data_IF_739824257966
#
_entry.id   IF_739824257966
#
_cell.length_a   1.000
_cell.length_b   1.000
_cell.length_c   1.000
_cell.angle_alpha   90.00
_cell.angle_beta   90.00
_cell.angle_gamma   90.00
#
_symmetry.space_group_name_H-M   'P 1'
#
loop_
_entity.id
_entity.type
_entity.pdbx_description
1 polymer ?
#
# COMPACT_ATOMS: atom_id res chain seq x y z
N UNK A 1 -23.11 2.15 -11.91
CA UNK A 1 -23.54 2.76 -11.21
C UNK A 1 -25.41 2.27 -10.86
N UNK A 2 -25.33 1.59 -9.71
CA UNK A 2 -26.71 1.52 -10.11
C UNK A 2 -27.99 2.73 -9.46
N UNK A 3 -29.06 2.60 -10.19
CA UNK A 3 -30.28 3.58 -10.24
C UNK A 3 -30.16 4.19 -8.55
N UNK A 4 -29.69 3.19 -7.49
CA UNK A 4 -30.07 3.53 -6.21
C UNK A 4 -28.64 3.82 -5.85
N UNK A 5 -27.84 4.22 -6.45
CA UNK A 5 -26.48 4.64 -5.75
C UNK A 5 -26.68 6.52 -5.69
N UNK A 6 -27.57 6.71 -6.93
CA UNK A 6 -27.87 8.13 -7.33
C UNK A 6 -29.15 8.93 -6.31
N UNK A 7 -29.35 8.35 -5.40
CA UNK A 7 -30.83 8.75 -4.41
C UNK A 7 -29.80 9.15 -3.11
N UNK A 8 -28.62 8.89 -2.77
CA UNK A 8 -28.31 9.44 -1.64
C UNK A 8 -26.79 10.38 -1.55
N UNK A 9 -26.98 11.32 -1.11
CA UNK A 9 -25.59 12.44 -1.29
C UNK A 9 -24.60 11.71 -0.84
N UNK A 10 -23.35 11.64 -0.73
CA UNK A 10 -22.26 10.54 -0.57
C UNK A 10 -21.60 12.51 0.03
N UNK A 11 -20.96 12.14 1.00
CA UNK A 11 -20.14 13.22 1.90
C UNK A 11 -19.12 13.60 1.24
N UNK A 12 -19.02 15.27 1.53
CA UNK A 12 -18.14 15.60 0.63
C UNK A 12 -16.25 15.20 0.79
N UNK A 13 -16.70 14.11 2.22
CA UNK A 13 -15.20 13.57 2.02
C UNK A 13 -15.53 12.33 0.94
N UNK A 14 -16.32 11.75 1.36
CA UNK A 14 -16.19 10.53 0.28
C UNK A 14 -16.29 10.89 -1.58
N UNK A 15 -16.74 11.90 -1.73
CA UNK A 15 -16.58 12.56 -2.90
C UNK A 15 -15.58 13.03 -3.43
N UNK A 16 -14.49 13.62 -2.46
CA UNK A 16 -13.45 13.84 -2.59
C UNK A 16 -12.50 12.56 -2.54
N UNK A 17 -12.69 11.34 -1.90
CA UNK A 17 -11.97 10.35 -1.87
C UNK A 17 -12.17 9.18 -3.40
N UNK A 18 -13.23 9.38 -3.95
CA UNK A 18 -13.86 9.24 -4.99
C UNK A 18 -13.05 9.50 -6.51
N UNK A 19 -13.19 10.91 -6.12
CA UNK A 19 -12.03 11.56 -7.00
C UNK A 19 -10.91 11.26 -7.04
N UNK A 20 -10.16 11.73 -6.05
CA UNK A 20 -8.45 10.70 -5.54
C UNK A 20 -8.83 9.43 -6.20
N UNK A 21 -9.26 8.71 -6.08
CA UNK A 21 -9.60 6.99 -6.61
C UNK A 21 -9.22 7.08 -7.88
N UNK A 22 -10.47 7.92 -8.35
CA UNK A 22 -10.47 7.86 -9.84
C UNK A 22 -9.29 8.26 -10.92
N UNK A 23 -8.54 9.72 -10.06
CA UNK A 23 -7.31 10.04 -10.38
C UNK A 23 -6.36 9.09 -10.50
N UNK A 24 -5.91 8.37 -9.29
CA UNK A 24 -5.23 7.32 -9.18
C UNK A 24 -5.43 6.23 -10.39
N UNK A 25 -6.73 5.69 -10.25
CA UNK A 25 -7.22 4.74 -11.74
C UNK A 25 -6.71 5.36 -13.03
N UNK A 26 -6.84 6.86 -13.30
CA UNK A 26 -6.35 7.56 -14.22
C UNK A 26 -7.99 7.76 -15.10
N UNK A 27 -9.01 7.47 -14.43
CA UNK A 27 -10.51 7.77 -14.80
C UNK A 27 -11.20 8.81 -14.86
N UNK A 28 -9.98 10.07 -14.35
CA UNK A 28 -10.99 11.42 -13.50
C UNK A 28 -10.94 12.62 -14.70
N UNK A 29 -10.91 11.93 -15.93
CA UNK A 29 -10.92 13.10 -16.72
C UNK A 29 -12.71 13.37 -17.14
N UNK A 30 -13.21 14.15 -16.76
CA UNK A 30 -14.46 15.17 -16.91
C UNK A 30 -15.00 15.08 -18.21
N UNK A 31 -14.28 15.25 -19.88
CA UNK A 31 -14.64 15.39 -21.00
C UNK A 31 -14.26 14.25 -21.89
N UNK A 32 -15.15 14.16 -23.01
CA UNK A 32 -14.24 12.80 -23.93
C UNK A 32 -12.65 13.25 -24.22
N UNK A 33 -11.95 11.92 -23.74
CA UNK A 33 -10.60 11.91 -23.88
C UNK A 33 -10.33 10.43 -24.43
N UNK A 34 -9.47 10.39 -25.71
CA UNK A 34 -9.40 9.14 -26.68
C UNK A 34 -9.23 8.38 -25.70
N UNK A 35 -9.52 6.97 -26.01
CA UNK A 35 -9.20 5.74 -25.14
C UNK A 35 -7.58 6.07 -25.07
N UNK A 36 -7.30 5.62 -23.50
CA UNK A 36 -5.77 5.47 -23.15
C UNK A 36 -5.52 4.49 -23.03
N UNK A 37 -4.48 3.83 -24.07
CA UNK A 37 -4.29 2.74 -24.31
C UNK A 37 -3.06 2.45 -22.72
N UNK A 38 -3.18 1.14 -21.91
CA UNK A 38 -1.83 1.08 -21.17
C UNK A 38 -1.30 -0.05 -21.77
N UNK A 39 -0.01 -0.26 -21.71
CA UNK A 39 0.69 -1.91 -22.00
C UNK A 39 1.91 -2.96 -21.06
N UNK A 40 1.24 -3.74 -20.90
CA UNK A 40 1.53 -4.56 -20.18
C UNK A 40 3.54 -4.61 -20.58
N UNK A 41 3.83 -3.99 -19.27
CA UNK A 41 5.62 -4.28 -19.50
C UNK A 41 6.41 -5.85 -19.36
N UNK A 42 5.31 -6.64 -19.15
CA UNK A 42 6.01 -8.60 -19.43
C UNK A 42 5.11 -8.91 -20.70
N UNK A 43 4.41 -8.69 -20.99
CA UNK A 43 4.17 -9.38 -22.57
C UNK A 43 3.58 -8.80 -23.29
N UNK A 44 3.67 -7.35 -23.79
CA UNK A 44 2.99 -6.29 -24.49
C UNK A 44 1.84 -6.11 -24.45
N UNK A 45 0.52 -6.91 -23.72
CA UNK A 45 -0.78 -6.47 -23.99
C UNK A 45 -0.83 -5.39 -24.02
N UNK A 46 -1.91 -4.93 -25.07
CA UNK A 46 -2.02 -3.29 -24.85
C UNK A 46 -3.91 -3.39 -25.06
N UNK A 47 -4.32 -2.55 -23.78
CA UNK A 47 -5.88 -2.77 -23.32
C UNK A 47 -6.08 -1.03 -23.36
N UNK A 48 -7.49 -0.65 -23.66
CA UNK A 48 -7.71 0.51 -22.92
C UNK A 48 -8.04 0.83 -21.46
N UNK A 49 -7.82 1.81 -20.61
CA UNK A 49 -7.59 2.28 -19.35
C UNK A 49 -8.76 1.63 -18.31
N UNK A 50 -10.23 1.37 -19.08
CA UNK A 50 -11.09 0.68 -18.50
C UNK A 50 -10.95 -0.28 -18.41
N UNK A 51 -10.36 -1.31 -19.30
CA UNK A 51 -9.98 -3.09 -19.26
C UNK A 51 -9.53 -3.31 -17.85
N UNK A 52 -8.16 -2.17 -18.10
CA UNK A 52 -7.60 -2.40 -16.61
C UNK A 52 -7.94 -2.34 -15.43
N UNK A 53 -9.06 -1.16 -15.53
CA UNK A 53 -9.40 -0.64 -14.19
C UNK A 53 -10.34 -1.99 -13.70
N UNK A 54 -11.14 -2.39 -14.69
CA UNK A 54 -12.01 -3.42 -14.36
C UNK A 54 -11.43 -4.72 -13.76
N UNK A 55 -10.50 -5.30 -14.40
CA UNK A 55 -9.21 -6.10 -13.67
C UNK A 55 -8.32 -5.70 -12.58
N UNK A 56 -8.22 -4.52 -12.47
CA UNK A 56 -7.52 -4.13 -10.93
C UNK A 56 -6.18 -3.79 -11.57
N UNK A 57 -5.87 -3.31 -12.58
CA UNK A 57 -4.63 -3.66 -13.00
C UNK A 57 -3.67 -5.03 -12.67
N UNK A 58 -4.14 -5.39 -12.69
CA UNK A 58 -4.10 -7.49 -13.14
C UNK A 58 -3.99 -7.82 -14.37
N UNK A 59 -2.94 -7.98 -15.14
CA UNK A 59 -2.64 -7.97 -17.03
C UNK A 59 -3.81 -9.43 -17.16
N UNK A 60 -4.97 -9.02 -17.46
CA UNK A 60 -5.84 -10.16 -18.35
C UNK A 60 -4.81 -11.47 -19.12
N UNK A 61 -3.95 -11.06 -19.72
CA UNK A 61 -3.08 -11.92 -20.71
C UNK A 61 -2.07 -12.58 -19.62
N UNK A 62 -1.04 -12.24 -18.97
CA UNK A 62 0.02 -12.53 -17.94
C UNK A 62 -0.20 -12.44 -16.74
N UNK A 63 -1.22 -12.23 -16.33
CA UNK A 63 -1.39 -11.95 -14.65
C UNK A 63 -0.57 -11.16 -13.93
N UNK A 64 0.39 -10.57 -14.53
CA UNK A 64 1.14 -9.61 -13.87
C UNK A 64 0.42 -8.37 -13.00
N UNK A 65 0.62 -7.89 -12.03
CA UNK A 65 0.09 -6.71 -11.49
C UNK A 65 0.74 -5.51 -11.58
N UNK A 66 0.27 -4.76 -12.09
CA UNK A 66 0.87 -3.37 -12.04
C UNK A 66 0.75 -2.41 -11.03
N UNK A 67 1.59 -1.54 -10.95
CA UNK A 67 1.60 -0.51 -9.97
C UNK A 67 0.26 0.58 -9.40
N UNK A 68 -0.32 0.85 -8.57
CA UNK A 68 -1.74 1.22 -8.54
C UNK A 68 -1.18 2.13 -7.36
N UNK A 69 -2.25 3.12 -7.05
CA UNK A 69 -1.96 4.33 -6.64
C UNK A 69 -3.02 3.93 -4.86
N UNK A 70 -2.50 4.58 -3.97
CA UNK A 70 -2.90 4.41 -2.77
C UNK A 70 -4.02 4.70 -2.71
N UNK A 71 -4.87 5.62 -3.04
CA UNK A 71 -6.63 5.90 -3.23
C UNK A 71 -7.17 4.94 -3.92
N UNK A 72 -6.18 4.68 -5.28
CA UNK A 72 -7.21 3.33 -5.56
C UNK A 72 -7.36 2.07 -5.16
N UNK A 73 -6.17 2.13 -4.50
CA UNK A 73 -6.05 0.71 -3.29
C UNK A 73 -6.72 0.61 -2.65
N UNK A 74 -7.02 1.71 -1.92
CA UNK A 74 -8.07 1.68 -0.59
C UNK A 74 -9.89 1.99 -1.23
N UNK A 75 -9.90 2.08 -2.38
CA UNK A 75 -11.24 1.79 -3.32
C UNK A 75 -11.59 0.66 -3.39
N UNK A 76 -10.56 -0.19 -3.61
CA UNK A 76 -10.78 -1.95 -4.08
C UNK A 76 -11.00 -2.34 -2.76
N UNK A 77 -10.58 -2.22 -1.31
CA UNK A 77 -10.62 -3.17 -0.54
C UNK A 77 -11.41 -2.38 0.23
N UNK A 78 -11.57 -1.21 0.48
CA UNK A 78 -12.93 -1.13 1.36
C UNK A 78 -14.69 -0.76 0.89
N UNK A 79 -15.08 -0.69 1.79
CA UNK A 79 -16.49 -0.67 2.15
C UNK A 79 -16.87 0.64 1.24
N UNK A 80 -18.23 0.88 0.49
CA UNK A 80 -18.27 1.98 -0.09
C UNK A 80 -19.20 3.20 1.24
N UNK A 81 -18.33 4.25 1.27
CA UNK A 81 -18.58 5.40 2.03
C UNK A 81 -18.49 5.28 3.20
N UNK A 82 -17.29 4.03 3.59
CA UNK A 82 -16.94 4.17 4.78
C UNK A 82 -15.43 5.06 5.45
N UNK A 83 -15.16 5.40 4.00
CA UNK A 83 -13.18 6.02 4.33
C UNK A 83 -13.43 7.68 4.54
N UNK A 84 -12.46 7.46 5.79
CA UNK A 84 -12.02 8.51 6.29
C UNK A 84 -10.51 8.54 6.67
N UNK A 85 -9.96 9.59 5.75
CA UNK A 85 -8.46 9.61 6.08
C UNK A 85 -8.06 10.12 7.37
N UNK A 86 -6.50 9.64 7.87
CA UNK A 86 -5.94 9.88 8.80
C UNK A 86 -5.00 10.63 8.67
N UNK A 87 -4.47 11.81 9.73
CA UNK A 87 -3.12 12.45 9.31
C UNK A 87 -3.39 12.93 7.81
N UNK A 88 -3.94 13.98 7.03
CA UNK A 88 -3.69 14.07 5.48
C UNK A 88 -2.92 15.64 5.69
N UNK A 89 -2.71 15.72 6.61
CA UNK A 89 -1.67 17.53 6.44
C UNK A 89 -0.09 16.82 7.17
N UNK A 90 0.44 15.75 7.27
CA UNK A 90 1.70 15.33 7.44
C UNK A 90 2.42 15.38 6.20
N UNK A 91 3.35 16.24 6.36
CA UNK A 91 4.42 15.94 4.96
C UNK A 91 5.56 16.06 5.15
N UNK A 92 6.69 15.92 4.50
CA UNK A 92 7.79 15.68 4.58
C UNK A 92 8.92 16.78 4.86
N UNK A 93 9.80 16.70 5.63
CA UNK A 93 10.46 17.73 5.90
C UNK A 93 11.90 18.05 5.50
N UNK A 94 12.51 18.45 4.89
CA UNK A 94 14.02 19.18 4.55
C UNK A 94 14.88 19.25 5.15
N UNK A 95 15.14 18.17 6.46
CA UNK A 95 15.98 18.61 7.97
C UNK A 95 17.48 18.53 7.40
N UNK A 96 18.15 17.62 6.24
CA UNK A 96 19.15 17.51 6.01
C UNK A 96 19.50 19.11 4.90
N UNK A 97 18.23 19.63 4.45
CA UNK A 97 18.90 20.13 3.03
C UNK A 97 19.44 19.95 1.76
N UNK A 98 18.94 18.87 1.73
CA UNK A 98 19.64 17.46 0.48
C UNK A 98 19.42 18.44 -0.62
N UNK A 99 20.53 18.42 -1.61
CA UNK A 99 20.55 18.95 -2.74
C UNK A 99 19.35 18.52 -3.63
N UNK A 100 18.34 19.33 -4.14
CA UNK A 100 17.43 19.48 -5.38
C UNK A 100 16.13 18.10 -4.57
N UNK A 101 15.99 17.81 -3.13
CA UNK A 101 15.12 17.21 -2.46
C UNK A 101 13.63 18.24 -2.60
N UNK A 102 13.82 19.40 -2.28
CA UNK A 102 12.58 20.06 -2.09
C UNK A 102 11.93 20.28 -3.50
N UNK A 103 12.77 20.28 -4.64
CA UNK A 103 11.97 20.38 -5.63
C UNK A 103 11.48 19.19 -6.19
N UNK A 104 12.29 17.60 -6.20
CA UNK A 104 12.08 16.80 -6.33
C UNK A 104 10.14 16.25 -5.86
N UNK A 105 10.04 16.81 -4.63
CA UNK A 105 8.70 16.27 -3.28
C UNK A 105 7.51 17.41 -4.46
N UNK A 106 7.92 18.72 -4.35
CA UNK A 106 7.18 19.31 -5.25
C UNK A 106 6.84 18.47 -6.42
N UNK A 107 7.41 18.08 -7.52
CA UNK A 107 7.19 17.82 -8.95
C UNK A 107 6.72 15.88 -8.31
N UNK A 108 6.80 15.45 -7.27
CA UNK A 108 6.50 14.20 -6.90
C UNK A 108 4.65 14.51 -6.40
N UNK A 109 4.88 15.29 -5.79
CA UNK A 109 3.22 15.97 -5.28
C UNK A 109 2.29 16.44 -6.44
N UNK A 110 3.11 17.12 -7.39
CA UNK A 110 2.23 17.54 -8.81
C UNK A 110 1.95 16.55 -9.69
N UNK A 111 2.72 15.41 -9.35
CA UNK A 111 2.21 14.16 -10.20
C UNK A 111 1.42 13.30 -9.69
N UNK A 112 1.61 13.05 -8.46
CA UNK A 112 0.73 11.96 -7.83
C UNK A 112 -0.64 12.26 -6.87
N UNK A 113 -0.78 14.10 -6.76
CA UNK A 113 -1.38 14.63 -5.75
C UNK A 113 -1.68 14.07 -4.38
N UNK A 114 -0.51 13.73 -3.77
CA UNK A 114 -0.15 12.97 -2.96
C UNK A 114 0.93 14.43 -2.18
N UNK A 115 0.55 14.21 -0.34
CA UNK A 115 2.01 15.19 0.01
C UNK A 115 3.40 14.13 0.52
N UNK A 116 2.82 12.77 0.66
CA UNK A 116 3.88 11.85 0.94
C UNK A 116 3.50 10.42 0.51
N UNK A 117 4.21 9.58 0.44
CA UNK A 117 3.99 8.26 0.06
C UNK A 117 3.48 7.33 0.56
N UNK A 118 2.55 7.78 1.96
CA UNK A 118 1.39 6.67 2.28
C UNK A 118 0.39 7.50 2.86
N UNK A 119 -0.91 6.41 2.36
CA UNK A 119 -2.17 7.37 2.81
C UNK A 119 -2.49 6.63 3.96
N UNK A 120 -3.07 7.01 5.14
CA UNK A 120 -3.60 6.39 6.23
C UNK A 120 -5.00 6.14 6.08
N UNK A 121 -6.10 5.71 6.24
CA UNK A 121 -7.30 5.75 6.24
C UNK A 121 -7.81 5.03 7.71
N UNK A 122 -9.34 5.50 8.13
CA UNK A 122 -10.03 4.22 8.56
C UNK A 122 -11.30 4.28 7.85
N UNK A 123 -11.73 2.74 7.55
CA UNK A 123 -12.68 2.10 6.84
C UNK A 123 -13.51 1.00 6.95
N UNK A 124 -14.33 0.37 6.27
CA UNK A 124 -14.69 -0.67 6.75
C UNK A 124 -14.11 -1.94 5.56
N UNK A 125 -14.08 -3.01 5.89
CA UNK A 125 -13.80 -4.35 5.09
C UNK A 125 -14.67 -5.20 5.25
N UNK A 126 -15.34 -5.74 4.52
CA UNK A 126 -16.66 -6.43 5.30
C UNK A 126 -17.49 -6.32 5.96
N UNK A 127 -17.67 -4.99 6.51
CA UNK A 127 -18.38 -4.48 7.83
C UNK A 127 -17.64 -4.14 9.06
N UNK A 128 -16.19 -5.02 8.75
CA UNK A 128 -15.18 -4.40 10.28
C UNK A 128 -14.65 -3.44 9.96
N UNK A 129 -14.57 -2.63 11.29
CA UNK A 129 -14.10 -1.43 11.02
C UNK A 129 -12.65 -1.69 11.06
N UNK A 130 -11.46 -0.88 10.63
CA UNK A 130 -10.63 -1.14 10.18
C UNK A 130 -9.22 -0.04 10.26
N UNK A 131 -8.08 -0.59 10.42
CA UNK A 131 -7.29 1.06 9.71
C UNK A 131 -6.68 0.64 8.75
N UNK A 132 -6.50 1.10 7.74
CA UNK A 132 -5.71 0.43 6.62
C UNK A 132 -4.78 1.87 6.37
N UNK A 133 -3.33 1.64 5.78
CA UNK A 133 -1.75 2.11 5.86
C UNK A 133 -2.11 1.79 4.09
N UNK A 134 -1.49 2.85 2.64
CA UNK A 134 -1.24 2.42 2.10
C UNK A 134 0.13 2.83 1.64
N UNK A 135 1.22 2.29 1.25
CA UNK A 135 2.43 2.82 0.83
C UNK A 135 2.30 3.19 -0.84
N UNK A 136 2.61 4.50 -1.13
CA UNK A 136 2.37 4.63 -2.86
C UNK A 136 3.49 4.36 -3.51
N UNK A 137 4.48 3.61 -4.44
CA UNK A 137 5.24 4.04 -5.15
C UNK A 137 5.41 5.05 -6.18
N UNK A 138 4.64 5.14 -6.67
CA UNK A 138 4.39 6.80 -7.71
C UNK A 138 4.87 7.77 -6.83
N UNK A 139 5.25 7.90 -5.64
CA UNK A 139 5.84 9.02 -4.95
C UNK A 139 7.17 8.33 -4.19
N UNK A 140 8.27 8.94 -4.79
CA UNK A 140 9.78 8.54 -4.25
C UNK A 140 9.76 7.01 -4.09
N UNK A 141 9.32 6.29 -4.99
CA UNK A 141 9.26 4.73 -5.10
C UNK A 141 8.49 4.41 -3.59
N UNK A 142 7.76 5.12 -2.71
CA UNK A 142 7.70 4.23 -1.59
C UNK A 142 8.12 4.58 -0.96
N UNK A 143 9.22 5.22 -0.43
CA UNK A 143 10.05 4.94 0.43
C UNK A 143 10.02 5.75 1.40
N UNK A 144 10.15 4.82 2.83
CA UNK A 144 10.01 5.91 4.06
C UNK A 144 10.81 6.89 4.57
N UNK A 145 9.86 8.14 4.34
CA UNK A 145 10.19 9.15 5.14
C UNK A 145 9.71 9.45 6.56
N UNK A 146 10.61 10.16 7.23
CA UNK A 146 10.06 10.78 8.49
C UNK A 146 8.44 10.53 8.40
N UNK A 147 8.45 11.80 7.52
CA UNK A 147 7.00 11.36 7.43
C UNK A 147 5.65 10.47 7.30
N UNK A 148 6.20 9.91 6.51
CA UNK A 148 5.50 8.40 6.03
C UNK A 148 5.84 7.04 7.66
N UNK A 149 7.11 7.34 8.32
CA UNK A 149 7.27 6.61 9.70
C UNK A 149 6.02 7.46 10.52
N UNK A 150 5.81 8.48 11.16
CA UNK A 150 4.89 9.09 11.53
C UNK A 150 3.61 8.48 11.38
N UNK A 151 3.14 8.78 9.75
CA UNK A 151 1.70 8.36 9.43
C UNK A 151 1.61 6.94 9.84
N UNK A 152 2.85 6.32 9.90
CA UNK A 152 2.27 4.37 9.91
C UNK A 152 2.31 4.29 11.26
N UNK A 153 3.42 5.20 12.32
CA UNK A 153 3.44 5.39 13.95
C UNK A 153 1.74 6.15 14.40
N UNK A 154 1.45 6.36 13.43
CA UNK A 154 0.17 6.74 14.55
C UNK A 154 -1.44 6.31 13.95
N UNK A 155 -0.97 5.66 12.21
CA UNK A 155 -2.02 4.40 12.31
C UNK A 155 -1.95 3.32 13.37
N UNK A 156 -0.97 2.85 13.54
CA UNK A 156 -0.92 2.33 14.59
C UNK A 156 -1.33 2.00 16.19
N UNK A 157 -1.15 3.21 16.46
CA UNK A 157 -1.41 3.80 17.78
C UNK A 157 -2.91 4.30 17.91
N UNK A 158 -3.12 4.70 16.76
CA UNK A 158 -4.87 4.96 16.32
C UNK A 158 -5.68 3.45 16.37
N UNK A 159 -5.15 2.58 15.61
CA UNK A 159 -5.49 1.07 16.00
C UNK A 159 -5.74 0.38 17.58
N UNK A 160 -4.39 0.64 18.10
CA UNK A 160 -4.04 0.39 19.46
C UNK A 160 -5.49 1.05 20.15
N UNK A 161 -5.41 2.72 20.32
CA UNK A 161 -6.54 3.23 21.30
C UNK A 161 -7.78 2.86 20.68
N UNK A 162 -8.13 2.18 19.62
CA UNK A 162 -9.09 1.83 19.26
C UNK A 162 -9.77 0.24 19.47
N UNK A 163 -9.01 -0.06 19.46
CA UNK A 163 -8.75 -1.50 19.86
C UNK A 163 -9.19 -2.07 18.06
N UNK A 164 -8.84 -1.46 17.14
CA UNK A 164 -9.07 -1.90 15.66
C UNK A 164 -8.18 -2.52 14.89
N UNK A 165 -8.82 -3.79 14.42
CA UNK A 165 -7.39 -4.26 13.06
C UNK A 165 -6.49 -3.16 12.65
N UNK A 166 -5.30 -3.54 12.37
CA UNK A 166 -4.38 -2.97 11.33
C UNK A 166 -3.85 -3.48 10.05
N UNK A 167 -3.92 -2.94 8.65
CA UNK A 167 -3.56 -3.24 7.95
C UNK A 167 -2.78 -2.42 7.24
N UNK A 168 -1.76 -2.97 6.64
CA UNK A 168 -0.56 -2.33 5.73
C UNK A 168 -0.04 -2.93 4.46
N UNK A 169 -0.67 -2.02 3.65
CA UNK A 169 0.25 -2.16 1.83
C UNK A 169 1.25 -1.65 1.54
N UNK A 170 2.10 -2.78 1.79
CA UNK A 170 3.52 -1.92 1.58
C UNK A 170 4.03 -1.82 0.47
N UNK A 171 4.43 -1.15 -0.15
CA UNK A 171 4.87 -0.53 -1.98
C UNK A 171 5.96 0.27 -1.56
N UNK A 172 7.34 -0.32 -1.68
CA UNK A 172 8.39 0.33 -1.04
C UNK A 172 9.67 0.49 -1.54
N UNK A 173 10.54 0.77 -2.08
CA UNK A 173 12.19 0.58 -2.20
C UNK A 173 12.70 1.07 -1.05
N UNK A 174 12.48 1.08 0.12
CA UNK A 174 13.40 1.17 1.46
C UNK A 174 13.18 2.79 2.12
N UNK A 175 14.15 2.59 3.37
CA UNK A 175 14.14 4.13 3.81
C UNK A 175 14.84 5.20 2.76
N UNK A 176 14.14 6.84 2.98
CA UNK A 176 14.48 7.45 2.31
C UNK A 176 15.85 8.13 2.29
N UNK A 177 16.51 8.01 1.21
CA UNK A 177 17.98 8.44 0.89
C UNK A 177 18.36 9.62 1.52
N UNK A 178 17.61 10.77 0.82
CA UNK A 178 17.47 11.99 1.38
C UNK A 178 17.12 12.71 2.87
N UNK A 179 16.57 11.84 3.57
CA UNK A 179 16.40 12.00 4.66
C UNK A 179 17.46 11.37 6.07
N UNK A 180 18.45 10.28 5.03
CA UNK A 180 19.71 9.46 6.12
C UNK A 180 19.13 9.21 7.20
N UNK A 181 19.93 9.15 8.27
CA UNK A 181 19.72 8.72 9.36
C UNK A 181 18.09 8.72 9.97
N UNK A 182 17.54 10.22 9.00
CA UNK A 182 16.17 9.94 10.29
C UNK A 182 15.32 9.14 9.67
N UNK A 183 14.82 8.66 8.43
CA UNK A 183 14.83 7.63 7.57
C UNK A 183 14.94 6.50 8.21
N UNK A 184 16.41 5.89 8.53
CA UNK A 184 16.55 4.86 8.99
C UNK A 184 15.56 4.42 10.52
N UNK A 185 15.55 5.78 11.25
CA UNK A 185 15.34 5.67 12.53
C UNK A 185 13.98 5.42 12.68
N UNK A 186 13.09 5.70 11.75
CA UNK A 186 11.23 4.95 11.32
C UNK A 186 11.10 3.84 11.69
N UNK A 187 12.21 3.32 11.18
CA UNK A 187 12.22 1.19 11.51
C UNK A 187 12.25 1.19 13.30
N UNK A 188 12.81 1.55 13.57
CA UNK A 188 12.75 1.64 15.12
C UNK A 188 11.56 2.19 15.69
N UNK A 189 11.14 3.60 15.00
CA UNK A 189 10.29 3.56 15.59
C UNK A 189 8.34 3.00 15.34
N UNK A 190 8.50 2.56 14.17
CA UNK A 190 7.12 1.78 13.44
C UNK A 190 7.19 0.26 14.40
N UNK A 191 8.74 -0.01 14.65
CA UNK A 191 8.77 -1.93 15.23
C UNK A 191 8.24 -1.56 16.69
N UNK A 192 8.74 -0.12 17.23
CA UNK A 192 8.07 -0.22 18.41
C UNK A 192 6.79 0.41 18.80
N UNK A 193 6.47 0.65 18.18
CA UNK A 193 4.69 0.62 17.98
C UNK A 193 4.33 -0.47 17.93
N UNK A 194 4.42 -1.24 16.61
CA UNK A 194 3.95 -2.80 16.36
C UNK A 194 4.00 -3.64 17.90
N UNK A 195 5.33 -3.54 18.40
CA UNK A 195 5.44 -3.89 19.72
C UNK A 195 4.03 -3.83 20.59
N UNK A 196 3.96 -2.20 20.64
CA UNK A 196 2.86 -1.90 22.12
C UNK A 196 1.61 -2.54 21.55
N UNK A 197 1.17 -2.38 19.93
CA UNK A 197 -0.08 -2.67 19.54
C UNK A 197 0.01 -4.59 19.86
N UNK A 198 0.97 -5.23 19.33
CA UNK A 198 0.98 -6.54 19.57
C UNK A 198 0.63 -7.33 20.82
N UNK A 199 0.82 -6.56 22.31
CA UNK A 199 0.83 -6.72 23.47
C UNK A 199 -0.15 -6.36 24.06
N UNK A 200 -1.19 -4.85 23.32
CA UNK A 200 -2.35 -4.77 23.99
C UNK A 200 -3.42 -5.65 22.80
N UNK A 201 -3.18 -6.94 22.38
CA UNK A 201 -3.75 -8.02 21.44
C UNK A 201 -4.63 -7.56 20.25
N UNK A 202 -3.36 -6.36 19.23
CA UNK A 202 -3.96 -5.86 18.10
C UNK A 202 -3.82 -6.87 17.57
N UNK A 203 -4.38 -7.38 16.08
CA UNK A 203 -4.80 -8.11 14.55
C UNK A 203 -3.55 -6.93 13.21
N UNK A 204 -2.52 -7.18 13.55
CA UNK A 204 -1.72 -6.84 12.38
C UNK A 204 -1.56 -7.43 11.13
N UNK A 205 -2.33 -6.95 9.78
CA UNK A 205 -2.09 -8.22 8.87
C UNK A 205 -1.46 -6.97 7.55
N UNK A 206 0.18 -7.48 7.57
CA UNK A 206 0.62 -7.21 6.81
C UNK A 206 0.76 -7.49 4.92
N UNK A 207 0.65 -6.77 4.31
CA UNK A 207 0.06 -7.06 2.70
C UNK A 207 1.27 -6.44 1.27
N UNK A 208 1.83 -7.24 1.16
CA UNK A 208 3.34 -7.05 0.19
C UNK A 208 3.10 -7.28 -1.02
N UNK A 209 3.53 -6.12 -1.63
CA UNK A 209 2.90 -5.72 -3.12
C UNK A 209 4.78 -5.06 -3.80
N UNK A 210 4.53 -5.22 -4.73
CA UNK A 210 5.59 -4.84 -5.46
C UNK A 210 6.02 -3.45 -5.78
N UNK A 211 7.27 -3.18 -5.37
CA UNK A 211 8.14 -4.28 -4.60
C UNK A 211 8.36 -3.56 -2.99
N UNK A 212 8.39 -4.65 -2.34
CA UNK A 212 8.81 -4.48 -0.86
C UNK A 212 10.22 -4.60 -0.61
N UNK A 213 11.13 -3.18 -0.09
CA UNK A 213 12.79 -3.77 -0.21
C UNK A 213 13.30 -2.96 0.86
N UNK A 214 14.21 -3.53 0.96
CA UNK A 214 14.86 -2.57 2.45
C UNK A 214 14.51 -2.32 3.77
N UNK A 215 14.53 -0.62 4.52
CA UNK A 215 14.35 -0.87 5.65
C UNK A 215 12.56 -1.07 5.73
N UNK A 216 11.86 -0.91 4.47
CA UNK A 216 10.45 -1.02 4.59
C UNK A 216 10.15 -3.05 5.35
N UNK A 217 11.31 -3.70 4.28
CA UNK A 217 11.04 -4.78 4.81
C UNK A 217 11.24 -5.29 5.77
N UNK A 218 12.83 -5.08 6.47
CA UNK A 218 13.16 -4.98 7.80
C UNK A 218 12.78 -4.63 8.72
N UNK A 219 11.45 -3.79 8.66
CA UNK A 219 10.75 -2.89 9.60
C UNK A 219 9.20 -3.72 9.93
N UNK A 220 8.05 -2.96 10.14
CA UNK A 220 6.70 -3.20 10.09
C UNK A 220 6.72 -4.18 9.16
N UNK A 221 6.54 -4.21 7.44
CA UNK A 221 6.32 -5.18 6.62
C UNK A 221 6.58 -6.84 6.96
N UNK A 222 7.56 -6.90 7.61
CA UNK A 222 7.73 -8.42 8.40
C UNK A 222 7.06 -8.40 9.70
N UNK A 223 6.66 -7.38 10.10
CA UNK A 223 6.05 -8.27 11.34
C UNK A 223 4.86 -8.26 11.36
N UNK A 224 3.98 -8.76 10.59
CA UNK A 224 2.51 -8.92 10.26
C UNK A 224 2.41 -10.55 11.28
N UNK A 225 1.44 -10.45 11.91
CA UNK A 225 0.78 -11.58 12.45
C UNK A 225 0.29 -12.33 11.30
N UNK A 226 -0.37 -11.81 10.12
CA UNK A 226 -1.09 -12.44 9.13
C UNK A 226 0.09 -11.44 7.58
N UNK A 227 1.31 -12.08 7.34
CA UNK A 227 1.46 -11.73 6.16
C UNK A 227 0.93 -12.17 4.85
N UNK A 228 0.48 -11.04 4.07
CA UNK A 228 0.19 -11.61 2.63
C UNK A 228 1.13 -10.83 1.65
N UNK A 229 0.74 -11.70 0.36
CA UNK A 229 2.10 -10.89 -0.83
C UNK A 229 0.98 -11.00 -2.14
N UNK A 230 0.95 -10.04 -2.84
CA UNK A 230 0.49 -10.04 -4.38
C UNK A 230 1.21 -10.99 -5.33
N UNK A 231 0.81 -11.76 -6.39
CA UNK A 231 1.88 -12.91 -7.08
C UNK A 231 2.75 -11.99 -7.42
N UNK A 232 4.05 -12.30 -7.93
CA UNK A 232 5.39 -11.95 -8.28
C UNK A 232 5.91 -10.89 -7.69
N UNK A 233 4.87 -10.38 -6.68
CA UNK A 233 6.06 -9.29 -5.91
C UNK A 233 7.32 -9.18 -5.47
N UNK A 234 8.13 -8.41 -5.53
CA UNK A 234 10.07 -8.51 -5.46
C UNK A 234 9.44 -8.05 -3.89
N UNK A 235 10.15 -8.99 -3.08
CA UNK A 235 10.07 -8.64 -1.32
C UNK A 235 11.85 -9.47 -1.15
N UNK A 236 12.13 -8.27 -0.27
CA UNK A 236 13.51 -8.39 0.10
C UNK A 236 14.39 -7.08 0.49
N UNK A 237 15.26 -7.31 1.64
CA UNK A 237 16.07 -6.36 1.83
C UNK A 237 16.89 -5.87 0.85
N UNK A 238 18.15 -6.16 0.58
CA UNK A 238 18.67 -5.81 -0.56
C UNK A 238 18.39 -5.77 -2.36
N UNK A 239 17.90 -5.38 -3.34
CA UNK A 239 17.86 -5.33 -4.27
C UNK A 239 18.68 -6.25 -5.47
N UNK A 240 18.03 -7.26 -6.24
CA UNK A 240 18.52 -8.10 -6.95
C UNK A 240 20.00 -7.85 -7.41
N UNK A 241 19.62 -6.18 -8.13
CA UNK A 241 20.69 -5.56 -8.88
C UNK A 241 22.25 -5.69 -7.77
N UNK A 242 21.78 -5.28 -6.70
CA UNK A 242 22.67 -4.72 -5.49
C UNK A 242 23.61 -6.27 -4.97
N UNK A 243 22.24 -7.42 -5.06
CA UNK A 243 22.87 -8.35 -4.89
C UNK A 243 23.89 -9.08 -5.38
N UNK A 244 23.45 -9.50 -7.16
CA UNK A 244 23.94 -9.74 -8.09
C UNK A 244 25.46 -8.71 -8.16
N UNK A 245 25.63 -7.61 -8.49
CA UNK A 245 26.90 -6.47 -8.10
C UNK A 245 27.89 -6.92 -6.89
N UNK A 246 27.21 -7.80 -5.70
CA UNK A 246 28.26 -7.60 -4.72
C UNK A 246 29.00 -9.05 -4.78
N UNK A 247 28.07 -10.51 -5.14
CA UNK A 247 28.13 -11.14 -4.79
C UNK A 247 28.93 -11.73 -6.40
N UNK A 248 28.59 -11.00 -7.56
CA UNK A 248 29.48 -11.26 -9.14
C UNK A 248 28.48 -12.34 -9.66
N UNK A 249 27.66 -12.76 -9.21
CA UNK A 249 26.65 -14.20 -9.83
C UNK A 249 24.99 -13.73 -10.49
N UNK A 250 24.41 -14.25 -11.01
CA UNK A 250 23.29 -13.98 -11.33
C UNK A 250 22.16 -14.68 -10.05
N UNK A 251 21.49 -14.31 -9.98
CA UNK A 251 20.55 -15.05 -9.13
C UNK A 251 19.54 -16.14 -9.84
N UNK A 252 19.29 -17.02 -8.92
CA UNK A 252 18.41 -17.75 -9.32
C UNK A 252 17.24 -17.67 -9.72
N UNK A 253 16.03 -17.74 -11.26
CA UNK A 253 14.88 -17.20 -11.69
C UNK A 253 13.64 -17.47 -10.13
N UNK A 254 12.97 -16.67 -9.88
CA UNK A 254 11.83 -16.03 -8.97
C UNK A 254 12.74 -15.71 -7.51
N UNK A 255 13.89 -15.64 -7.11
CA UNK A 255 14.78 -15.20 -6.01
C UNK A 255 13.96 -14.30 -5.79
N UNK A 256 13.34 -14.00 -4.15
CA UNK A 256 12.49 -12.73 -3.60
C UNK A 256 11.67 -12.30 -4.47
N UNK A 257 10.60 -13.41 -5.02
CA UNK A 257 9.06 -13.32 -5.02
C UNK A 257 8.52 -13.79 -4.15
N UNK A 258 7.31 -13.21 -4.41
CA UNK A 258 6.33 -13.59 -3.26
C UNK A 258 6.12 -15.21 -3.28
N UNK A 259 6.58 -15.94 -4.32
CA UNK A 259 6.10 -17.10 -4.36
C UNK A 259 7.35 -17.69 -3.45
N UNK A 260 8.27 -17.52 -3.53
CA UNK A 260 9.70 -18.02 -2.97
C UNK A 260 9.51 -17.70 -1.72
N UNK A 261 9.31 -16.37 -1.67
CA UNK A 261 8.88 -16.19 0.50
C UNK A 261 7.68 -17.07 0.99
N UNK A 262 6.59 -17.58 -0.24
CA UNK A 262 5.60 -18.27 0.09
C UNK A 262 6.67 -19.69 0.88
N UNK A 263 7.51 -20.20 0.34
CA UNK A 263 8.41 -21.55 0.14
C UNK A 263 9.05 -21.57 1.03
N UNK A 264 9.38 -20.16 2.12
CA UNK A 264 10.77 -20.36 2.91
C UNK A 264 9.62 -19.59 3.90
N UNK A 265 8.46 -19.78 4.37
CA UNK A 265 7.97 -19.66 5.12
C UNK A 265 7.54 -17.95 5.59
N UNK A 266 8.33 -16.72 4.74
CA UNK A 266 7.85 -15.86 5.14
C UNK A 266 6.43 -14.63 4.84
N UNK A 267 6.16 -15.50 3.44
CA UNK A 267 4.69 -14.96 3.79
C UNK A 267 3.51 -16.54 3.95
N UNK A 268 2.21 -16.09 4.31
CA UNK A 268 1.37 -16.72 5.01
C UNK A 268 0.90 -17.39 3.33
N UNK A 269 0.38 -16.58 2.59
CA UNK A 269 -0.31 -17.04 1.30
C UNK A 269 -0.27 -15.72 0.37
N UNK A 270 0.09 -16.12 -0.81
CA UNK A 270 0.14 -15.41 -2.11
C UNK A 270 -1.66 -15.06 -2.55
N UNK A 271 -1.71 -14.06 -2.37
CA UNK A 271 -3.19 -13.53 -2.94
C UNK A 271 -3.37 -13.03 -4.54
N UNK A 272 -4.35 -12.65 -5.33
CA UNK A 272 -4.47 -11.96 -6.35
C UNK A 272 -5.00 -10.63 -5.69
N UNK A 273 -5.05 -9.37 -6.46
CA UNK A 273 -5.20 -8.17 -6.33
C UNK A 273 -7.30 -8.53 -6.21
N UNK A 274 -7.44 -9.26 -6.85
CA UNK A 274 -9.02 -9.31 -7.38
C UNK A 274 -9.54 -9.90 -6.10
N UNK A 275 -8.85 -10.83 -5.23
CA UNK A 275 -9.32 -11.90 -4.37
C UNK A 275 -9.05 -11.35 -3.16
N UNK A 276 -8.24 -9.98 -2.54
CA UNK A 276 -7.61 -9.56 -2.02
C UNK A 276 -8.94 -9.14 -1.02
N UNK A 277 -9.91 -8.23 -1.53
CA UNK A 277 -11.00 -8.17 -0.32
C UNK A 277 -11.90 -9.13 0.19
N UNK A 278 -11.61 -9.76 -0.62
CA UNK A 278 -12.53 -11.18 -0.29
C UNK A 278 -12.11 -11.97 1.23
N UNK A 279 -10.40 -12.30 0.50
CA UNK A 279 -9.38 -12.63 1.54
C UNK A 279 -9.38 -12.03 3.12
N UNK A 280 -9.35 -10.58 2.92
CA UNK A 280 -9.01 -10.01 4.50
C UNK A 280 -10.56 -9.90 5.01
N UNK A 281 -11.76 -9.65 4.06
CA UNK A 281 -13.15 -9.82 4.81
C UNK A 281 -13.18 -11.16 5.76
N UNK A 282 -12.92 -12.02 5.24
CA UNK A 282 -12.64 -13.53 6.20
C UNK A 282 -11.71 -13.38 7.23
N UNK A 283 -10.18 -12.90 7.50
CA UNK A 283 -9.54 -12.65 8.28
C UNK A 283 -10.05 -11.92 9.25
N UNK A 284 -10.68 -10.50 8.97
CA UNK A 284 -11.27 -10.10 10.19
C UNK A 284 -12.38 -10.27 10.57
N UNK A 285 -13.42 -10.67 9.83
CA UNK A 285 -14.47 -11.38 10.42
C UNK A 285 -14.10 -12.76 11.55
N UNK A 286 -13.34 -13.70 10.66
CA UNK A 286 -12.82 -14.79 12.09
C UNK A 286 -12.35 -14.19 13.37
N UNK A 287 -11.29 -13.32 13.24
CA UNK A 287 -10.73 -12.20 14.63
C UNK A 287 -11.97 -11.46 15.23
N UNK A 288 -12.44 -10.63 14.68
CA UNK A 288 -13.85 -10.54 15.58
C UNK A 288 -15.07 -11.13 16.14
N UNK A 289 -15.28 -12.02 15.56
CA UNK A 289 -16.05 -13.03 15.93
C UNK A 289 -15.55 -13.78 17.63
N UNK A 290 -14.16 -14.28 17.62
CA UNK A 290 -13.54 -14.06 18.65
C UNK A 290 -13.43 -13.49 19.84
N UNK A 291 -13.58 -12.19 19.56
CA UNK A 291 -13.50 -11.33 20.69
C UNK A 291 -15.10 -11.52 21.12
N UNK A 292 -16.26 -11.10 20.67
CA UNK A 292 -17.34 -11.11 20.98
C UNK A 292 -17.81 -12.02 22.12
N UNK A 293 -17.03 -13.29 22.38
CA UNK A 293 -17.16 -14.36 22.86
C UNK A 293 -16.43 -14.28 24.53
N UNK A 294 -15.44 -13.18 24.57
CA UNK A 294 -14.55 -13.39 25.89
C UNK A 294 -15.97 -11.74 26.59
#
# INVERSE_FOLDING_TARGET
MSAIEKLFPTSPQERSFQMKARRDAGTAAPNWVPPQFVECKKCGRRATRQVWVKSQYVCPNCGVHLAIGAYYRLSTVLDHGTFKELNPDIAPNDMLHFPDYQEKLAAASGKTGLKEAAVTAIGRIGGVQTVVAVLDSRFFMGSMSTAVGEKITRAIEYAADKHLPLIIFSASGGARMQEGIFSLMQMAKTSAALERFNRSGGLYISVLTHPTTGGVTASFASLGDITLAEPGALIGFAGPRVIEQTIGEKLPDGFQRSEFQLEHGFVDQVVPRTELKEVLTRILQFHTQGRKRR
#
